data_IF_241052388091
#
_entry.id   IF_241052388091
#
_cell.length_a   1.000
_cell.length_b   1.000
_cell.length_c   1.000
_cell.angle_alpha   90.00
_cell.angle_beta   90.00
_cell.angle_gamma   90.00
#
_symmetry.space_group_name_H-M   'P 1'
#
loop_
_entity.id
_entity.type
_entity.pdbx_description
1 polymer ?
#
# COMPACT_ATOMS: atom_id res chain seq x y z
N UNK A 1 42.99 -1.65 0.82
CA UNK A 1 42.50 -1.07 -0.20
C UNK A 1 41.17 -1.56 -0.75
N UNK A 2 40.02 -1.74 -0.11
CA UNK A 2 38.73 -2.45 0.00
C UNK A 2 37.76 -1.46 0.27
N UNK A 3 37.83 0.13 1.39
CA UNK A 3 36.79 0.55 1.17
C UNK A 3 36.24 1.66 0.09
N UNK A 4 37.64 1.85 -0.68
CA UNK A 4 37.17 2.76 -1.97
C UNK A 4 35.98 2.35 -2.94
N UNK A 5 36.36 0.70 -2.83
CA UNK A 5 35.08 -0.07 -3.92
C UNK A 5 33.98 -0.08 -3.92
N UNK A 6 33.13 -0.15 -2.78
CA UNK A 6 32.01 -0.23 -2.28
C UNK A 6 31.24 1.11 -2.53
N UNK A 7 32.19 2.38 -2.25
CA UNK A 7 31.26 3.25 -2.85
C UNK A 7 31.27 3.73 -4.50
N UNK A 8 32.09 3.01 -5.19
CA UNK A 8 31.76 3.48 -6.59
C UNK A 8 30.70 2.64 -7.11
N UNK A 9 30.48 1.19 -6.15
CA UNK A 9 29.48 0.13 -6.75
C UNK A 9 27.73 0.77 -6.38
N UNK A 10 27.75 1.67 -5.42
CA UNK A 10 26.92 2.98 -4.82
C UNK A 10 26.32 3.69 -5.92
N UNK A 11 27.52 4.37 -6.29
CA UNK A 11 27.20 5.48 -7.16
C UNK A 11 27.15 4.98 -9.01
N UNK A 12 27.36 3.70 -9.48
CA UNK A 12 27.30 3.24 -10.73
C UNK A 12 25.92 2.94 -10.87
N UNK A 13 25.00 2.39 -9.86
CA UNK A 13 23.53 2.31 -9.93
C UNK A 13 22.74 3.48 -10.34
N UNK A 14 23.38 4.85 -10.18
CA UNK A 14 22.31 5.92 -10.80
C UNK A 14 22.95 6.57 -11.76
N UNK A 15 23.62 5.96 -12.74
CA UNK A 15 23.88 6.53 -13.62
C UNK A 15 23.42 5.75 -15.31
N UNK A 16 22.05 5.01 -14.97
CA UNK A 16 21.43 4.81 -16.27
C UNK A 16 20.48 4.85 -16.02
N UNK A 17 19.49 6.36 -15.89
CA UNK A 17 18.82 6.70 -17.03
C UNK A 17 18.85 8.49 -16.55
N UNK A 18 19.61 8.91 -16.98
CA UNK A 18 19.79 10.10 -17.96
C UNK A 18 19.54 10.72 -19.08
N UNK A 19 18.10 10.28 -18.85
CA UNK A 19 17.33 10.84 -20.38
C UNK A 19 16.75 12.03 -19.58
N UNK A 20 16.97 13.37 -20.44
CA UNK A 20 16.54 14.47 -19.83
C UNK A 20 15.31 14.49 -20.11
N UNK A 21 14.67 14.29 -18.86
CA UNK A 21 13.13 14.76 -18.32
C UNK A 21 13.16 16.05 -18.58
N UNK A 22 12.24 16.84 -19.08
CA UNK A 22 12.04 18.57 -18.45
C UNK A 22 11.52 18.13 -17.00
N UNK A 23 12.21 19.48 -16.36
CA UNK A 23 11.42 19.63 -15.14
C UNK A 23 9.80 19.59 -15.10
N UNK A 24 8.91 19.21 -15.84
CA UNK A 24 7.57 18.88 -15.21
C UNK A 24 8.05 19.36 -13.30
N UNK A 25 7.21 19.71 -13.25
CA UNK A 25 7.41 19.95 -11.48
C UNK A 25 7.47 18.68 -10.81
N UNK A 26 8.15 18.44 -10.17
CA UNK A 26 7.51 17.13 -8.99
C UNK A 26 6.17 17.11 -8.70
N UNK A 27 5.35 16.47 -9.17
CA UNK A 27 4.39 16.06 -8.13
C UNK A 27 4.02 16.11 -6.96
N UNK A 28 2.95 16.98 -6.73
CA UNK A 28 3.51 17.53 -4.79
C UNK A 28 3.01 15.74 -4.04
N UNK A 29 3.42 15.77 -2.88
CA UNK A 29 3.79 14.72 -2.25
C UNK A 29 1.78 14.26 -2.61
N UNK A 30 0.76 15.09 -2.22
CA UNK A 30 -0.47 14.72 -2.68
C UNK A 30 -1.37 14.16 -3.67
N UNK A 31 -0.13 14.30 -5.07
CA UNK A 31 -1.22 14.16 -6.40
C UNK A 31 -0.58 12.46 -6.57
N UNK A 32 0.65 11.92 -6.17
CA UNK A 32 0.13 10.67 -6.14
C UNK A 32 -0.50 9.72 -5.33
N UNK A 33 -1.02 10.16 -4.75
CA UNK A 33 -2.10 9.72 -3.31
C UNK A 33 -3.56 10.30 -3.89
N UNK A 34 -3.65 12.01 -4.59
CA UNK A 34 -4.81 11.39 -5.53
C UNK A 34 -5.13 10.52 -6.39
N UNK A 35 -3.93 10.07 -7.34
CA UNK A 35 -3.64 9.21 -8.54
C UNK A 35 -4.35 7.96 -7.98
N UNK A 36 -3.48 7.72 -7.02
CA UNK A 36 -3.51 5.85 -6.84
C UNK A 36 -5.08 5.99 -6.01
N UNK A 37 -6.15 7.02 -5.02
CA UNK A 37 -7.32 7.11 -4.78
C UNK A 37 -8.20 6.29 -5.86
N UNK A 38 -7.87 7.68 -6.83
CA UNK A 38 -8.98 7.38 -8.36
C UNK A 38 -8.13 6.13 -9.33
N UNK A 39 -7.65 5.72 -8.99
CA UNK A 39 -7.18 4.47 -9.90
C UNK A 39 -7.90 3.56 -8.96
N UNK A 40 -7.86 3.24 -8.13
CA UNK A 40 -8.39 2.38 -7.34
C UNK A 40 -10.11 2.30 -7.15
N UNK A 41 -10.72 3.48 -7.25
CA UNK A 41 -12.24 3.62 -7.39
C UNK A 41 -12.61 3.55 -8.46
N UNK A 42 -11.92 3.90 -9.89
CA UNK A 42 -12.43 3.43 -11.18
C UNK A 42 -11.92 2.35 -11.69
N UNK A 43 -11.03 1.70 -11.11
CA UNK A 43 -10.84 0.03 -11.13
C UNK A 43 -12.38 -0.34 -10.43
N UNK A 44 -12.46 0.13 -9.43
CA UNK A 44 -14.09 -0.36 -8.21
C UNK A 44 -15.30 -0.32 -8.93
N UNK A 45 -15.38 0.61 -9.67
CA UNK A 45 -16.37 1.34 -10.02
C UNK A 45 -16.80 0.86 -11.72
N UNK A 46 -16.29 0.36 -12.34
CA UNK A 46 -16.12 -0.68 -13.37
C UNK A 46 -16.40 -2.06 -13.12
N UNK A 47 -15.48 -2.37 -12.45
CA UNK A 47 -16.22 -3.66 -11.94
C UNK A 47 -17.49 -3.97 -11.26
N UNK A 48 -17.89 -2.77 -10.64
CA UNK A 48 -19.20 -2.97 -10.06
C UNK A 48 -20.78 -2.61 -10.93
N UNK A 49 -19.76 -2.66 -12.15
CA UNK A 49 -20.99 -2.18 -13.80
C UNK A 49 -21.31 -3.60 -14.54
N UNK A 50 -20.57 -4.30 -13.98
CA UNK A 50 -20.36 -5.68 -14.48
C UNK A 50 -21.71 -6.53 -13.17
N UNK A 51 -22.44 -6.32 -12.45
CA UNK A 51 -23.54 -6.60 -11.73
C UNK A 51 -22.94 -7.54 -10.39
N UNK A 52 -23.74 -6.89 -9.29
CA UNK A 52 -23.68 -6.56 -7.95
C UNK A 52 -23.57 -8.23 -6.87
N UNK A 53 -24.82 -8.79 -7.74
CA UNK A 53 -24.60 -10.58 -7.63
C UNK A 53 -23.96 -11.11 -8.27
N UNK A 54 -23.10 -10.82 -9.24
CA UNK A 54 -22.34 -12.08 -9.75
C UNK A 54 -21.29 -12.59 -8.80
N UNK A 55 -21.45 -14.19 -8.51
CA UNK A 55 -20.56 -14.50 -7.31
C UNK A 55 -19.19 -14.95 -8.23
N UNK A 56 -18.96 -15.12 -9.62
CA UNK A 56 -17.30 -15.16 -10.07
C UNK A 56 -16.88 -13.85 -9.50
N UNK A 57 -17.32 -12.33 -9.92
CA UNK A 57 -16.69 -11.50 -9.41
C UNK A 57 -16.57 -11.28 -7.83
N UNK A 58 -16.86 -11.85 -7.13
CA UNK A 58 -17.18 -12.07 -5.48
C UNK A 58 -15.56 -12.83 -5.55
N UNK A 59 -15.41 -13.89 -6.30
CA UNK A 59 -14.08 -14.90 -6.18
C UNK A 59 -12.95 -13.88 -6.67
N UNK A 60 -13.07 -13.14 -7.63
CA UNK A 60 -11.84 -12.56 -8.30
C UNK A 60 -11.57 -11.42 -7.35
N UNK A 61 -12.79 -10.37 -6.80
CA UNK A 61 -12.15 -9.41 -5.70
C UNK A 61 -11.46 -9.66 -4.73
N UNK A 62 -12.03 -11.21 -4.22
CA UNK A 62 -12.00 -11.80 -2.87
C UNK A 62 -9.88 -11.76 -2.94
N UNK A 63 -9.59 -12.87 -4.19
CA UNK A 63 -8.62 -13.14 -4.40
C UNK A 63 -7.51 -11.92 -4.67
N UNK A 64 -8.00 -11.00 -5.46
CA UNK A 64 -7.18 -9.82 -5.64
C UNK A 64 -6.52 -9.17 -3.86
N UNK A 65 -8.19 -9.32 -3.42
CA UNK A 65 -7.80 -7.90 -1.91
C UNK A 65 -7.26 -9.55 -0.99
N UNK A 66 -7.17 -10.14 -0.66
CA UNK A 66 -6.18 -11.51 -0.21
C UNK A 66 -4.68 -11.19 -0.32
N UNK A 67 -4.38 -11.23 -1.85
CA UNK A 67 -3.70 -10.98 -2.39
C UNK A 67 -2.54 -9.99 -1.67
N UNK A 68 -3.03 -8.88 -1.73
CA UNK A 68 -3.09 -7.60 -0.94
C UNK A 68 -2.72 -7.68 0.48
N UNK A 69 -3.84 -8.53 1.25
CA UNK A 69 -3.99 -8.48 2.50
C UNK A 69 -2.46 -9.31 3.32
N UNK A 70 -2.22 -10.25 2.38
CA UNK A 70 -1.23 -10.88 2.66
C UNK A 70 0.44 -10.56 2.47
N UNK A 71 1.01 -9.81 1.48
CA UNK A 71 1.40 -8.95 0.99
C UNK A 71 1.56 -7.72 2.58
N UNK A 72 0.28 -6.84 2.89
CA UNK A 72 0.62 -6.05 3.97
C UNK A 72 1.10 -6.37 5.05
N UNK A 73 0.85 -7.65 5.52
CA UNK A 73 0.80 -8.06 6.85
C UNK A 73 2.28 -8.81 7.31
N UNK A 74 2.62 -9.47 6.04
CA UNK A 74 4.02 -9.98 5.63
C UNK A 74 5.07 -8.50 5.82
N UNK A 75 4.99 -7.98 5.73
CA UNK A 75 5.63 -6.37 5.64
C UNK A 75 5.99 -5.94 6.98
N UNK A 76 4.34 -5.65 7.26
CA UNK A 76 3.73 -4.66 8.52
C UNK A 76 4.82 -6.03 9.62
N UNK A 77 5.00 -7.24 9.53
CA UNK A 77 5.43 -8.58 10.95
C UNK A 77 7.05 -7.79 10.89
N UNK A 78 7.43 -7.22 9.20
CA UNK A 78 8.74 -7.32 9.52
C UNK A 78 9.07 -6.05 10.29
N UNK A 79 8.54 -5.02 10.10
CA UNK A 79 9.27 -3.72 11.18
C UNK A 79 8.27 -4.06 12.20
N UNK A 80 7.30 -4.48 12.73
CA UNK A 80 7.01 -4.62 14.33
C UNK A 80 8.17 -5.81 14.85
N UNK A 81 8.69 -6.20 14.04
CA UNK A 81 9.80 -7.14 14.77
C UNK A 81 11.11 -6.32 14.74
N UNK A 82 11.09 -5.69 14.21
CA UNK A 82 12.04 -4.44 14.43
C UNK A 82 12.21 -3.40 15.86
N UNK A 83 11.11 -3.61 15.90
CA UNK A 83 10.23 -2.60 17.23
C UNK A 83 10.61 -3.76 18.16
N UNK A 84 10.66 -4.53 18.53
CA UNK A 84 10.73 -5.46 19.58
C UNK A 84 12.19 -5.25 20.57
N UNK A 85 13.34 -5.07 19.81
CA UNK A 85 14.79 -4.90 20.16
C UNK A 85 14.90 -3.62 20.96
N UNK A 86 14.16 -2.97 21.32
CA UNK A 86 14.18 -1.54 21.80
C UNK A 86 13.25 -1.16 22.98
N UNK A 87 13.15 -0.55 23.55
CA UNK A 87 12.44 0.13 24.59
C UNK A 87 12.12 1.55 25.20
N UNK A 88 12.46 2.43 23.69
CA UNK A 88 12.06 3.48 23.88
C UNK A 88 10.86 4.04 23.63
N UNK A 89 10.20 4.67 24.03
CA UNK A 89 8.75 5.13 24.05
C UNK A 89 8.46 6.03 22.64
N UNK A 90 8.90 6.10 21.83
CA UNK A 90 8.87 6.54 20.73
C UNK A 90 9.16 5.64 20.02
N UNK A 91 9.81 4.67 20.13
CA UNK A 91 9.57 3.60 19.05
C UNK A 91 8.47 2.09 19.83
N UNK A 92 8.05 2.26 20.79
CA UNK A 92 6.94 1.89 21.91
C UNK A 92 5.49 2.07 21.42
N UNK A 93 5.46 3.43 21.08
CA UNK A 93 4.39 4.79 20.25
C UNK A 93 3.99 4.20 18.28
N UNK A 94 5.31 4.31 17.94
CA UNK A 94 5.10 3.85 16.85
C UNK A 94 4.93 2.07 16.97
N UNK A 95 4.91 1.06 17.04
CA UNK A 95 4.84 -0.50 17.16
C UNK A 95 3.31 -0.43 18.12
N UNK A 96 2.57 0.47 18.26
CA UNK A 96 1.15 0.46 19.12
C UNK A 96 0.39 1.09 17.80
N UNK A 97 1.06 2.27 16.68
CA UNK A 97 0.23 2.35 15.17
C UNK A 97 0.16 1.03 14.27
N UNK A 98 1.92 0.81 13.84
CA UNK A 98 1.91 -0.92 13.45
C UNK A 98 0.78 -1.73 13.69
N UNK A 99 0.48 -2.35 15.08
CA UNK A 99 -0.12 -2.95 15.63
C UNK A 99 -1.85 -2.69 15.23
N UNK A 100 -2.17 -1.62 15.49
CA UNK A 100 -3.81 -0.82 14.78
C UNK A 100 -3.59 -0.92 13.11
N UNK A 101 -2.40 -1.17 12.66
CA UNK A 101 -2.75 -1.17 11.40
C UNK A 101 -2.78 -2.52 10.58
N UNK A 102 -2.05 -3.57 11.65
CA UNK A 102 -2.53 -4.92 11.27
C UNK A 102 -3.57 -4.90 11.94
N UNK A 103 -4.31 -4.30 12.97
CA UNK A 103 -5.87 -4.71 12.88
C UNK A 103 -6.86 -4.50 12.05
N UNK A 104 -6.51 -3.05 11.65
CA UNK A 104 -8.01 -3.23 10.71
C UNK A 104 -7.88 -3.51 9.41
N UNK A 105 -6.00 -4.24 8.66
CA UNK A 105 -6.00 -4.37 7.54
C UNK A 105 -6.71 -6.25 7.93
N UNK A 106 -6.39 -6.77 8.91
CA UNK A 106 -6.87 -8.09 9.40
C UNK A 106 -8.72 -8.06 9.02
N UNK A 107 -9.00 -6.91 9.87
CA UNK A 107 -10.52 -6.92 9.78
C UNK A 107 -11.29 -6.91 8.68
N UNK A 108 -10.70 -5.86 7.96
CA UNK A 108 -11.14 -5.97 5.96
C UNK A 108 -10.66 -7.28 5.52
N UNK A 109 -9.53 -7.87 5.68
CA UNK A 109 -9.59 -9.14 5.64
C UNK A 109 -10.34 -10.74 5.71
N UNK A 110 -10.96 -10.38 7.18
CA UNK A 110 -12.23 -10.91 7.72
C UNK A 110 -13.91 -10.72 7.27
N UNK A 111 -13.78 -10.05 6.79
CA UNK A 111 -14.86 -9.74 5.95
C UNK A 111 -15.28 -10.74 5.16
N UNK A 112 -16.03 -11.81 5.33
CA UNK A 112 -16.20 -12.86 4.73
C UNK A 112 -16.61 -13.33 3.11
N UNK A 113 -16.52 -14.16 2.58
CA UNK A 113 -17.10 -14.92 1.23
C UNK A 113 -18.66 -14.52 0.89
N UNK A 114 -19.05 -14.50 2.37
CA UNK A 114 -20.74 -14.44 2.13
C UNK A 114 -20.74 -12.99 2.17
N UNK A 115 -20.09 -12.14 1.86
CA UNK A 115 -20.48 -10.67 1.99
C UNK A 115 -20.92 -10.17 0.39
N UNK A 116 -21.76 -9.60 0.21
CA UNK A 116 -21.94 -8.98 -1.13
C UNK A 116 -20.86 -8.48 -2.06
N UNK A 117 -20.96 -8.28 -3.17
CA UNK A 117 -19.62 -8.00 -4.05
C UNK A 117 -19.20 -6.30 -3.69
N UNK A 118 -20.51 -5.46 -3.40
CA UNK A 118 -20.42 -4.60 -3.04
C UNK A 118 -19.39 -4.09 -1.72
N UNK A 119 -19.54 -5.40 -0.63
CA UNK A 119 -19.41 -4.57 0.43
C UNK A 119 -17.28 -5.40 0.24
N UNK A 120 -17.37 -6.31 -0.79
CA UNK A 120 -15.98 -7.03 -1.16
C UNK A 120 -15.51 -5.66 -1.52
N UNK A 121 -15.84 -5.32 -2.90
CA UNK A 121 -15.30 -4.17 -3.86
C UNK A 121 -15.11 -3.07 -3.07
N UNK A 122 -15.87 -2.67 -1.41
CA UNK A 122 -16.12 -1.72 -0.53
C UNK A 122 -14.77 -1.85 -0.04
N UNK A 123 -13.61 -2.67 0.15
CA UNK A 123 -12.50 -2.96 0.87
C UNK A 123 -11.50 -2.30 0.22
N UNK A 124 -11.28 -2.25 -0.79
CA UNK A 124 -10.86 -1.70 -1.68
C UNK A 124 -10.53 -0.35 -1.60
N UNK A 125 -11.25 0.78 -1.63
CA UNK A 125 -11.85 1.99 -1.22
C UNK A 125 -11.74 2.51 0.19
N UNK A 126 -11.98 2.08 1.51
CA UNK A 126 -11.73 1.78 2.52
C UNK A 126 -10.00 1.91 3.12
N UNK A 127 -9.60 0.76 2.47
CA UNK A 127 -8.19 0.42 2.17
C UNK A 127 -7.11 1.57 1.71
N UNK A 128 -7.35 2.19 0.36
CA UNK A 128 -7.03 3.37 0.00
C UNK A 128 -6.80 4.78 0.74
N UNK A 129 -8.36 4.49 1.66
CA UNK A 129 -8.47 5.98 2.51
C UNK A 129 -7.85 6.19 3.31
N UNK A 130 -7.96 4.74 4.03
CA UNK A 130 -7.13 4.18 5.28
C UNK A 130 -5.04 4.41 4.59
N UNK A 131 -4.94 3.62 4.27
CA UNK A 131 -3.38 3.76 3.85
C UNK A 131 -3.06 5.67 3.25
N UNK A 132 -3.73 6.59 2.59
CA UNK A 132 -3.70 7.83 2.22
C UNK A 132 -3.93 8.43 3.67
N UNK A 133 -4.79 8.95 4.81
CA UNK A 133 -4.77 9.31 5.67
C UNK A 133 -3.75 9.00 7.18
N UNK A 134 -2.88 7.86 6.75
CA UNK A 134 -2.25 7.19 8.03
C UNK A 134 -1.11 8.38 7.33
N UNK A 135 -0.68 8.30 6.06
CA UNK A 135 0.81 9.14 5.51
C UNK A 135 0.43 10.23 5.40
N UNK A 136 -0.90 11.26 5.33
CA UNK A 136 -0.92 12.50 4.83
C UNK A 136 -0.59 13.18 6.56
N UNK A 137 -1.08 12.02 7.66
CA UNK A 137 -1.20 12.51 8.99
C UNK A 137 0.69 12.28 9.45
N UNK A 138 1.62 11.45 8.62
CA UNK A 138 2.75 10.53 9.24
C UNK A 138 3.13 11.94 10.20
N UNK A 139 3.82 12.94 9.20
CA UNK A 139 4.86 13.96 9.40
C UNK A 139 3.96 14.98 10.86
N UNK A 140 3.01 14.94 10.91
CA UNK A 140 2.27 15.64 12.09
C UNK A 140 2.64 15.15 13.32
N UNK A 141 2.27 13.43 13.35
CA UNK A 141 2.14 12.75 14.51
C UNK A 141 3.13 11.95 14.86
N UNK A 142 4.59 11.81 14.25
CA UNK A 142 5.67 11.22 14.34
C UNK A 142 6.47 12.29 14.05
N UNK A 143 7.02 13.59 14.79
CA UNK A 143 7.94 14.31 14.79
C UNK A 143 8.90 13.51 15.97
N UNK A 144 9.58 12.84 15.92
CA UNK A 144 10.77 11.78 16.91
C UNK A 144 12.07 12.69 17.01
N UNK A 145 12.49 12.59 18.35
CA UNK A 145 13.79 13.12 18.72
C UNK A 145 15.43 11.50 18.25
N UNK A 146 14.65 10.54 18.26
CA UNK A 146 15.47 9.83 18.53
C UNK A 146 15.72 9.16 16.36
N UNK A 147 17.18 9.01 16.34
CA UNK A 147 17.43 8.56 15.59
C UNK A 147 16.71 7.16 14.88
N UNK A 148 16.44 6.17 15.84
CA UNK A 148 16.30 4.92 15.44
C UNK A 148 14.45 5.02 15.18
N UNK A 149 13.58 5.89 15.92
CA UNK A 149 12.46 6.08 15.39
C UNK A 149 11.88 6.64 14.40
N UNK A 150 13.15 7.82 13.80
CA UNK A 150 13.10 8.10 12.85
C UNK A 150 13.19 6.97 11.59
N UNK A 151 14.25 6.44 11.70
CA UNK A 151 14.46 5.06 10.73
C UNK A 151 13.13 4.40 10.65
N UNK A 152 12.69 4.06 11.98
CA UNK A 152 11.19 3.17 11.81
C UNK A 152 10.41 3.68 11.05
N UNK A 153 10.23 5.13 10.98
CA UNK A 153 9.27 6.05 10.52
C UNK A 153 9.34 5.99 8.99
N UNK A 154 10.66 6.34 8.10
CA UNK A 154 10.81 5.93 7.08
C UNK A 154 10.39 5.09 5.88
N UNK A 155 10.80 3.57 7.00
CA UNK A 155 10.46 2.59 6.53
C UNK A 155 8.93 2.41 6.65
N UNK A 156 8.19 2.88 7.67
CA UNK A 156 6.46 2.76 7.57
C UNK A 156 6.01 3.54 6.16
N UNK A 157 6.68 5.17 5.98
CA UNK A 157 6.01 5.67 4.75
C UNK A 157 6.68 5.06 3.74
N UNK A 158 7.62 4.24 3.64
CA UNK A 158 7.94 3.22 2.34
C UNK A 158 6.60 2.34 2.53
N UNK A 159 6.55 1.43 3.56
CA UNK A 159 5.41 0.65 3.38
C UNK A 159 4.13 1.12 2.88
N UNK A 160 4.06 2.30 3.39
CA UNK A 160 2.89 2.76 2.86
C UNK A 160 2.29 2.90 1.62
N UNK A 161 2.82 3.75 0.94
CA UNK A 161 3.64 4.04 -0.44
C UNK A 161 3.46 2.92 -1.22
N UNK A 162 4.23 1.73 -1.04
CA UNK A 162 4.00 0.04 -1.80
C UNK A 162 2.87 -0.19 -1.66
N UNK A 163 2.25 -0.44 -0.20
CA UNK A 163 0.87 -0.52 -0.02
C UNK A 163 -0.22 -0.14 -0.52
N UNK A 164 0.01 1.22 -1.23
CA UNK A 164 -0.91 1.70 -2.04
C UNK A 164 -0.74 1.58 -3.39
N UNK A 165 0.51 1.60 -4.02
CA UNK A 165 0.73 1.17 -5.31
C UNK A 165 0.45 -0.12 -5.50
N UNK A 166 0.17 -1.31 -4.31
CA UNK A 166 0.32 -2.66 -4.66
C UNK A 166 -1.47 -2.42 -4.49
N UNK A 167 -2.37 -2.01 -4.08
CA UNK A 167 -3.96 -2.19 -3.71
C UNK A 167 -3.90 -1.42 -5.38
N UNK A 168 -3.47 -0.52 -6.02
CA UNK A 168 -4.07 0.23 -7.21
C UNK A 168 -3.87 -1.13 -8.03
N UNK A 169 -2.78 -2.00 -8.23
CA UNK A 169 -2.25 -3.01 -9.20
C UNK A 169 -3.03 -4.04 -8.80
N UNK A 170 -3.27 -4.77 -7.58
CA UNK A 170 -4.71 -5.47 -7.75
C UNK A 170 -6.05 -5.08 -8.26
N UNK A 171 -6.05 -3.56 -7.70
CA UNK A 171 -7.64 -3.46 -8.38
C UNK A 171 -8.01 -3.75 -9.86
N UNK A 172 -6.62 -3.11 -10.21
CA UNK A 172 -6.39 -2.92 -11.98
C UNK A 172 -6.13 -4.49 -12.46
N UNK A 173 -5.99 -4.96 -11.52
CA UNK A 173 -5.43 -6.67 -12.18
C UNK A 173 -7.27 -7.68 -12.03
N UNK A 174 -7.39 -7.01 -10.89
CA UNK A 174 -9.33 -7.30 -11.02
C UNK A 174 -10.15 -6.99 -11.76
N UNK A 175 -9.54 -5.31 -11.91
CA UNK A 175 -10.37 -5.09 -13.58
C UNK A 175 -9.96 -5.59 -14.68
N UNK A 176 -9.23 -6.17 -15.10
CA UNK A 176 -8.58 -6.47 -16.21
C UNK A 176 -9.13 -8.20 -16.25
N UNK A 177 -9.10 -8.91 -15.60
CA UNK A 177 -10.10 -10.28 -15.21
C UNK A 177 -11.21 -9.92 -14.90
N UNK A 178 -11.96 -9.45 -15.06
CA UNK A 178 -13.72 -9.36 -14.83
C UNK A 178 -14.12 -8.87 -16.51
N UNK A 179 -13.01 -7.62 -17.21
CA UNK A 179 -13.26 -7.41 -18.33
C UNK A 179 -13.06 -8.28 -19.23
N UNK A 180 -12.40 -9.27 -19.03
CA UNK A 180 -12.24 -10.50 -20.10
C UNK A 180 -13.28 -11.28 -19.88
N UNK A 181 -13.26 -11.80 -18.62
CA UNK A 181 -14.64 -13.04 -18.26
C UNK A 181 -16.06 -12.49 -19.28
N UNK A 182 -15.84 -10.97 -19.38
CA UNK A 182 -17.10 -10.58 -19.81
C UNK A 182 -17.08 -10.32 -21.05
N UNK A 183 -16.28 -10.38 -21.80
CA UNK A 183 -15.75 -10.36 -23.20
C UNK A 183 -15.88 -11.95 -23.91
N UNK A 184 -15.58 -12.99 -23.09
CA UNK A 184 -15.93 -14.41 -23.62
C UNK A 184 -16.95 -14.79 -23.32
N UNK A 185 -18.23 -14.19 -22.58
CA UNK A 185 -19.18 -14.55 -22.30
C UNK A 185 -20.42 -14.04 -23.50
#
# INVERSE_FOLDING_TARGET
>A
MIVLNIITLALAISAVATSKVQYESVPNENEWIFVAQNSVKDSVTKVKSYGEENEKLKVIANGAFNSFAEFAKKSLSEIIEQTNKTESEEVLRLKRQFLKWAEVLEKFNQMSEKTSTNKILGKFIFTIDFIVNEIVGFDKYNRFKSFEANQITEKLKLLLRVSAAKLVKYAKSMEDQVTEMFKTD
#
